data_IF_396064731448
#
_entry.id   IF_396064731448
#
_cell.length_a   1.000
_cell.length_b   1.000
_cell.length_c   1.000
_cell.angle_alpha   90.00
_cell.angle_beta   90.00
_cell.angle_gamma   90.00
#
_symmetry.space_group_name_H-M   'P 1'
#
loop_
_entity.id
_entity.type
_entity.pdbx_description
1 polymer ?
#
# COMPACT_ATOMS: atom_id res chain seq x y z
N UNK A 1 -37.68 -12.75 -12.53
CA UNK A 1 -37.55 -13.97 -11.92
C UNK A 1 -39.05 -12.67 -10.79
N UNK A 2 -38.66 -12.48 -9.80
CA UNK A 2 -39.37 -12.19 -8.68
C UNK A 2 -40.64 -10.39 -8.95
N UNK A 3 -40.35 -9.94 -10.33
CA UNK A 3 -41.45 -9.04 -10.68
C UNK A 3 -42.37 -9.73 -11.65
N UNK A 4 -42.36 -11.08 -11.84
CA UNK A 4 -43.08 -11.70 -13.30
C UNK A 4 -43.90 -12.66 -11.54
N UNK A 5 -43.57 -13.36 -11.01
CA UNK A 5 -44.33 -13.66 -9.68
C UNK A 5 -45.16 -12.92 -9.46
N UNK A 6 -44.44 -11.37 -8.61
CA UNK A 6 -45.75 -10.89 -7.65
C UNK A 6 -46.80 -10.59 -9.15
N UNK A 7 -46.49 -10.16 -10.07
CA UNK A 7 -47.61 -9.98 -11.04
C UNK A 7 -49.12 -10.64 -11.72
N UNK A 8 -48.01 -12.29 -11.23
CA UNK A 8 -49.24 -13.12 -11.78
C UNK A 8 -49.63 -13.69 -9.94
N UNK A 9 -49.30 -13.28 -9.09
CA UNK A 9 -50.36 -13.46 -7.94
C UNK A 9 -51.06 -12.65 -7.65
N UNK A 10 -51.26 -11.30 -8.00
CA UNK A 10 -52.02 -10.15 -8.07
C UNK A 10 -53.22 -10.58 -9.18
N UNK A 11 -52.72 -11.15 -10.21
CA UNK A 11 -53.65 -11.24 -11.43
C UNK A 11 -55.11 -12.52 -10.40
N UNK A 12 -54.05 -13.64 -9.81
CA UNK A 12 -54.47 -14.64 -9.50
C UNK A 12 -55.72 -14.48 -8.17
N UNK A 13 -56.15 -13.40 -7.54
CA UNK A 13 -56.56 -13.33 -6.74
C UNK A 13 -58.14 -13.20 -7.39
N UNK A 14 -58.06 -12.31 -8.34
CA UNK A 14 -59.28 -11.88 -9.36
C UNK A 14 -60.53 -13.53 -9.21
N UNK A 15 -59.41 -14.62 -10.19
CA UNK A 15 -60.45 -15.45 -10.35
C UNK A 15 -60.44 -16.53 -8.98
N UNK A 16 -59.48 -16.35 -8.18
CA UNK A 16 -59.61 -17.04 -7.07
C UNK A 16 -60.89 -16.70 -5.97
N UNK A 17 -61.13 -15.46 -5.94
CA UNK A 17 -62.12 -14.82 -5.02
C UNK A 17 -63.14 -14.59 -5.81
N UNK A 18 -63.53 -14.90 -7.33
CA UNK A 18 -64.71 -15.05 -7.77
C UNK A 18 -65.40 -17.22 -7.80
N UNK A 19 -64.04 -17.83 -7.57
CA UNK A 19 -64.12 -18.96 -7.09
C UNK A 19 -65.16 -19.24 -5.81
N UNK A 20 -64.39 -18.76 -4.71
CA UNK A 20 -64.61 -18.63 -3.48
C UNK A 20 -66.25 -17.54 -3.10
N UNK A 21 -66.50 -16.85 -3.78
CA UNK A 21 -68.05 -16.69 -3.87
C UNK A 21 -68.84 -17.45 -4.75
N UNK A 22 -68.60 -17.98 -5.47
CA UNK A 22 -69.82 -18.77 -6.23
C UNK A 22 -70.13 -20.45 -5.60
N UNK A 23 -68.91 -20.49 -4.64
CA UNK A 23 -69.68 -21.93 -4.14
C UNK A 23 -70.01 -22.45 -2.77
N UNK A 24 -72.08 -22.41 -2.52
CA UNK A 24 -72.04 -23.21 -1.58
C UNK A 24 -72.55 -21.93 -0.62
N UNK A 25 -73.82 -22.00 0.26
CA UNK A 25 -74.87 -21.07 1.19
C UNK A 25 -74.32 -21.01 2.54
N UNK A 26 -72.91 -20.63 2.49
CA UNK A 26 -72.53 -20.24 3.80
C UNK A 26 -71.48 -18.91 3.61
N UNK A 27 -72.43 -17.74 3.27
CA UNK A 27 -71.56 -16.41 2.62
C UNK A 27 -70.90 -15.67 3.66
N UNK A 28 -70.77 -16.16 5.10
CA UNK A 28 -70.14 -15.29 5.95
C UNK A 28 -68.55 -15.87 6.35
N UNK A 29 -68.50 -16.56 5.77
CA UNK A 29 -67.57 -17.68 6.59
C UNK A 29 -66.03 -17.70 4.67
N UNK A 30 -67.48 -17.56 3.65
CA UNK A 30 -66.70 -17.09 2.76
C UNK A 30 -66.04 -16.01 2.34
N UNK A 31 -66.63 -14.73 2.48
CA UNK A 31 -66.15 -13.53 2.67
C UNK A 31 -64.73 -13.34 3.92
N UNK A 32 -64.93 -13.94 5.04
CA UNK A 32 -63.57 -13.97 5.82
C UNK A 32 -62.50 -14.51 5.36
N UNK A 33 -62.89 -15.96 4.19
CA UNK A 33 -61.51 -16.76 3.41
C UNK A 33 -60.84 -15.43 2.58
N UNK A 34 -61.67 -14.61 1.93
CA UNK A 34 -61.29 -14.08 0.71
C UNK A 34 -60.65 -12.73 1.21
N UNK A 35 -61.21 -11.95 2.69
CA UNK A 35 -60.15 -10.79 3.13
C UNK A 35 -59.46 -11.49 3.70
N UNK A 36 -59.08 -12.75 4.44
CA UNK A 36 -57.56 -12.85 4.77
C UNK A 36 -56.65 -13.56 4.01
N UNK A 37 -57.25 -13.93 2.58
CA UNK A 37 -56.01 -14.15 1.71
C UNK A 37 -55.66 -12.26 1.07
N UNK A 38 -56.78 -11.66 1.10
CA UNK A 38 -56.08 -10.16 0.30
C UNK A 38 -55.24 -9.50 0.88
N UNK A 39 -54.99 -9.85 2.87
CA UNK A 39 -54.73 -9.44 3.75
C UNK A 39 -52.96 -10.07 3.23
N UNK A 40 -53.24 -11.31 3.15
CA UNK A 40 -51.75 -11.65 2.91
C UNK A 40 -51.30 -11.81 1.62
N UNK A 41 -51.79 -11.56 0.67
CA UNK A 41 -51.45 -10.82 -0.55
C UNK A 41 -50.89 -9.90 -0.47
N UNK A 42 -51.28 -8.36 0.02
CA UNK A 42 -50.65 -7.18 0.58
C UNK A 42 -49.41 -7.83 1.28
N UNK A 43 -49.53 -7.96 2.31
CA UNK A 43 -47.94 -8.43 2.87
C UNK A 43 -46.83 -8.79 2.22
N UNK A 44 -47.36 -10.02 1.44
CA UNK A 44 -46.43 -10.47 0.58
C UNK A 44 -46.06 -9.40 -0.39
N UNK A 45 -46.89 -8.47 -1.27
CA UNK A 45 -46.38 -7.73 -2.32
C UNK A 45 -45.05 -6.84 -1.59
N UNK A 46 -45.88 -6.25 -0.35
CA UNK A 46 -44.83 -5.13 0.46
C UNK A 46 -43.58 -5.71 0.60
N UNK A 47 -43.28 -7.35 1.07
CA UNK A 47 -42.04 -8.08 1.48
C UNK A 47 -41.40 -7.88 0.02
N UNK A 48 -42.01 -8.11 -0.85
CA UNK A 48 -41.30 -8.30 -2.41
C UNK A 48 -40.84 -6.80 -2.79
N UNK A 49 -41.68 -5.59 -2.55
CA UNK A 49 -41.01 -4.56 -2.75
C UNK A 49 -40.03 -4.10 -1.87
N UNK A 50 -39.72 -4.23 -0.84
CA UNK A 50 -38.92 -4.12 -0.01
C UNK A 50 -37.16 -5.21 -0.36
N UNK A 51 -37.73 -5.94 -0.10
CA UNK A 51 -36.40 -7.09 -1.40
C UNK A 51 -35.82 -6.28 -2.52
N UNK A 52 -36.82 -5.68 -3.30
CA UNK A 52 -36.43 -5.28 -4.63
C UNK A 52 -35.14 -4.25 -4.46
N UNK A 53 -36.10 -3.01 -3.22
CA UNK A 53 -35.15 -2.21 -2.79
C UNK A 53 -33.95 -2.29 -2.72
N UNK A 54 -33.77 -3.60 -1.46
CA UNK A 54 -32.79 -4.31 -0.73
C UNK A 54 -31.87 -4.70 -1.56
N UNK A 55 -32.41 -5.31 -2.91
CA UNK A 55 -31.34 -5.68 -3.81
C UNK A 55 -30.51 -4.48 -4.94
N UNK A 56 -31.50 -3.49 -4.99
CA UNK A 56 -31.14 -2.21 -5.49
C UNK A 56 -29.80 -1.55 -4.93
N UNK A 57 -29.97 -1.77 -3.21
CA UNK A 57 -29.45 -0.97 -2.48
C UNK A 57 -28.14 -1.68 -2.13
N UNK A 58 -27.88 -2.87 -1.95
CA UNK A 58 -26.83 -3.61 -1.77
C UNK A 58 -25.98 -3.87 -2.90
N UNK A 59 -26.67 -3.51 -4.41
CA UNK A 59 -25.60 -3.29 -5.97
C UNK A 59 -24.87 -2.16 -5.59
N UNK A 60 -25.72 -0.81 -5.57
CA UNK A 60 -24.64 0.24 -5.50
C UNK A 60 -24.00 0.23 -3.86
N UNK A 61 -24.19 -0.10 -3.26
CA UNK A 61 -23.24 -0.14 -1.72
C UNK A 61 -22.00 -0.87 -2.09
N UNK A 62 -22.05 -2.22 -2.71
CA UNK A 62 -21.17 -3.15 -3.41
C UNK A 62 -20.32 -2.19 -4.33
N UNK A 63 -21.26 -1.05 -5.33
CA UNK A 63 -20.38 -0.61 -6.58
C UNK A 63 -19.73 0.93 -5.42
N UNK A 64 -20.08 1.22 -4.47
CA UNK A 64 -19.54 2.13 -3.59
C UNK A 64 -18.33 1.83 -2.80
N UNK A 65 -18.18 0.69 -2.00
CA UNK A 65 -17.17 -0.50 -1.33
C UNK A 65 -16.26 -0.23 -2.44
N UNK A 66 -16.28 -0.97 -3.93
CA UNK A 66 -15.46 -0.76 -4.85
C UNK A 66 -14.55 0.52 -4.75
N UNK A 67 -15.64 1.15 -5.30
CA UNK A 67 -14.99 2.91 -6.15
C UNK A 67 -13.95 3.04 -4.72
N UNK A 68 -14.66 3.06 -3.73
CA UNK A 68 -13.78 3.62 -2.26
C UNK A 68 -12.45 2.97 -2.29
N UNK A 69 -12.54 1.42 -2.51
CA UNK A 69 -11.25 0.48 -2.24
C UNK A 69 -10.30 1.05 -3.67
N UNK A 70 -10.62 1.49 -4.81
CA UNK A 70 -9.77 1.94 -5.65
C UNK A 70 -9.33 3.18 -5.72
N UNK A 71 -10.09 4.15 -5.08
CA UNK A 71 -9.62 5.61 -4.40
C UNK A 71 -8.53 5.35 -3.20
N UNK A 72 -8.32 4.43 -2.83
CA UNK A 72 -7.72 3.98 -1.25
C UNK A 72 -6.39 3.43 -2.07
N UNK A 73 -5.99 2.71 -3.00
CA UNK A 73 -5.37 2.06 -3.28
C UNK A 73 -4.66 3.11 -4.33
N UNK A 74 -4.86 4.23 -5.07
CA UNK A 74 -5.04 4.89 -5.50
C UNK A 74 -3.91 5.96 -5.07
N UNK A 75 -4.72 6.61 -4.47
CA UNK A 75 -3.72 6.88 -2.89
C UNK A 75 -2.41 6.99 -2.37
N UNK A 76 -2.89 5.71 -2.15
CA UNK A 76 -1.54 4.90 -1.06
C UNK A 76 -0.56 4.79 -2.45
N UNK A 77 -0.58 4.39 -3.56
CA UNK A 77 0.32 4.28 -4.77
C UNK A 77 0.98 5.82 -5.08
N UNK A 78 0.05 6.38 -4.96
CA UNK A 78 0.46 7.97 -4.98
C UNK A 78 1.36 8.56 -3.91
N UNK A 79 1.11 8.50 -2.64
CA UNK A 79 1.68 8.82 -1.67
C UNK A 79 3.21 7.69 -1.85
N UNK A 80 3.05 6.87 -1.42
CA UNK A 80 4.28 5.48 -2.29
C UNK A 80 5.08 6.35 -3.12
N UNK A 81 4.61 6.78 -4.56
CA UNK A 81 5.75 6.94 -5.57
C UNK A 81 5.99 8.74 -4.49
N UNK A 82 5.60 9.25 -4.18
CA UNK A 82 6.34 10.46 -3.79
C UNK A 82 7.09 10.55 -2.78
N UNK A 83 6.71 9.70 -1.82
CA UNK A 83 7.79 9.46 -0.83
C UNK A 83 9.05 8.63 -1.38
N UNK A 84 9.59 8.11 -2.29
CA UNK A 84 10.31 7.29 -3.00
C UNK A 84 11.21 8.12 -4.13
N UNK A 85 10.25 9.34 -4.43
CA UNK A 85 11.02 10.47 -5.30
C UNK A 85 11.50 11.30 -4.32
N UNK A 86 11.20 11.66 -3.14
CA UNK A 86 11.77 12.11 -1.75
C UNK A 86 12.74 11.45 -1.11
N UNK A 87 12.81 10.43 -1.39
CA UNK A 87 13.85 9.43 -0.74
C UNK A 87 14.85 9.31 -2.02
N UNK A 88 14.71 9.36 -3.33
CA UNK A 88 15.66 9.21 -4.12
C UNK A 88 16.40 10.06 -4.16
N UNK A 89 15.56 12.01 -4.10
CA UNK A 89 16.30 13.56 -4.50
C UNK A 89 17.16 13.07 -3.22
N UNK A 90 16.55 12.77 -2.08
CA UNK A 90 17.78 13.24 -0.90
C UNK A 90 19.18 12.34 -1.06
N UNK A 91 18.58 10.74 -1.45
CA UNK A 91 20.05 10.02 -1.92
C UNK A 91 20.73 10.60 -2.91
N UNK A 92 20.11 11.02 -3.44
CA UNK A 92 21.03 11.71 -5.06
C UNK A 92 22.18 13.20 -3.98
N UNK A 93 21.43 13.41 -3.74
CA UNK A 93 21.72 14.94 -2.93
C UNK A 93 23.06 14.66 -1.99
N UNK A 94 22.88 13.92 -1.65
CA UNK A 94 24.13 12.93 -0.40
C UNK A 94 25.42 12.43 -0.98
N UNK A 95 24.86 12.17 -1.86
CA UNK A 95 25.91 11.44 -3.09
C UNK A 95 26.79 12.39 -3.95
N UNK A 96 26.07 13.14 -4.15
CA UNK A 96 26.61 14.32 -5.10
C UNK A 96 27.32 15.18 -3.82
N UNK A 97 27.11 15.04 -2.84
CA UNK A 97 27.45 15.78 -1.66
C UNK A 97 29.38 15.46 -1.31
N UNK A 98 28.82 13.68 -1.06
CA UNK A 98 30.11 13.03 -0.78
C UNK A 98 31.21 12.87 -1.99
N UNK A 99 30.46 12.93 -3.35
CA UNK A 99 31.13 12.99 -4.13
C UNK A 99 32.48 14.57 -4.43
N UNK A 100 31.76 15.59 -3.93
CA UNK A 100 32.40 16.94 -3.21
C UNK A 100 33.79 16.73 -2.49
N UNK A 101 33.35 16.02 -1.43
CA UNK A 101 34.08 15.61 -0.35
C UNK A 101 35.16 14.45 -0.55
N UNK A 102 35.05 13.81 -1.32
CA UNK A 102 36.35 12.50 -2.04
C UNK A 102 36.61 13.43 -3.31
N UNK A 103 36.69 14.58 -3.59
CA UNK A 103 37.40 15.06 -4.45
C UNK A 103 38.87 14.90 -4.17
N UNK A 104 39.32 14.53 -2.91
CA UNK A 104 40.92 14.17 -2.88
C UNK A 104 41.22 13.41 -3.49
N UNK A 105 40.72 12.44 -3.61
CA UNK A 105 40.87 10.93 -4.45
C UNK A 105 41.31 11.04 -6.09
N UNK A 106 41.66 10.09 -6.69
CA UNK A 106 41.72 10.25 -8.01
C UNK A 106 40.86 10.30 -8.80
N UNK A 107 40.31 10.48 -9.95
CA UNK A 107 38.70 10.30 -10.43
C UNK A 107 38.74 8.61 -10.80
N UNK A 108 39.64 7.52 -10.66
CA UNK A 108 39.15 6.16 -10.75
C UNK A 108 39.25 5.60 -9.16
N UNK A 109 39.69 6.51 -8.43
CA UNK A 109 39.22 6.10 -6.64
C UNK A 109 38.03 6.49 -6.66
N UNK A 110 37.60 7.85 -6.97
CA UNK A 110 36.29 8.28 -6.67
C UNK A 110 34.74 7.49 -7.45
N UNK A 111 35.17 7.14 -8.64
CA UNK A 111 34.53 6.17 -9.28
C UNK A 111 33.81 4.82 -8.24
N UNK A 112 35.39 4.40 -8.40
CA UNK A 112 34.81 2.98 -7.44
C UNK A 112 34.46 3.33 -6.25
N UNK A 113 34.62 4.48 -5.21
CA UNK A 113 33.63 4.54 -3.93
C UNK A 113 32.30 4.71 -4.51
N UNK A 114 31.94 5.82 -5.58
CA UNK A 114 30.72 6.65 -5.94
C UNK A 114 29.83 5.05 -6.26
N UNK A 115 30.71 4.33 -7.28
CA UNK A 115 29.64 2.83 -7.69
C UNK A 115 29.36 1.91 -6.25
N UNK A 116 30.47 1.76 -5.37
CA UNK A 116 30.08 1.50 -4.13
C UNK A 116 28.89 1.71 -2.89
N UNK A 117 29.14 3.04 -3.06
CA UNK A 117 28.23 3.93 -1.97
C UNK A 117 26.83 4.04 -2.90
N UNK A 118 26.89 3.93 -4.69
CA UNK A 118 25.43 3.73 -4.87
C UNK A 118 24.79 2.82 -4.45
N UNK A 119 25.76 1.50 -4.71
CA UNK A 119 25.07 -0.23 -4.51
C UNK A 119 24.61 -0.25 -2.99
N UNK A 120 25.36 0.25 -2.02
CA UNK A 120 25.02 0.51 -0.77
C UNK A 120 23.79 1.25 -0.28
N UNK A 121 24.00 2.67 -1.18
CA UNK A 121 22.28 3.81 -1.03
C UNK A 121 21.39 2.54 -1.41
N UNK A 122 21.10 1.63 -2.22
CA UNK A 122 20.05 1.68 -3.30
C UNK A 122 19.73 0.14 -2.29
N UNK A 123 20.87 -0.37 -2.15
CA UNK A 123 20.52 -2.13 -2.28
C UNK A 123 20.87 -2.46 -1.08
N UNK A 124 21.70 -1.73 -0.04
CA UNK A 124 22.33 -2.19 1.11
C UNK A 124 23.06 -2.92 1.15
N UNK A 125 23.79 -3.07 -0.64
CA UNK A 125 24.91 -4.00 -0.81
C UNK A 125 25.93 -3.69 -1.02
N UNK A 126 27.13 -4.19 0.23
CA UNK A 126 28.61 -3.86 -0.21
C UNK A 126 29.43 -3.92 -0.82
N UNK A 127 29.70 -3.63 -2.22
CA UNK A 127 30.53 -3.87 -3.14
C UNK A 127 32.16 -3.70 -3.16
N UNK A 128 32.56 -4.57 -3.16
CA UNK A 128 34.33 -4.29 -2.82
C UNK A 128 34.41 -3.29 -4.30
N UNK A 129 35.43 -2.63 -3.92
CA UNK A 129 35.51 -1.62 -4.79
C UNK A 129 36.96 -2.16 -6.13
N UNK A 130 36.90 -2.43 -7.35
CA UNK A 130 37.87 -3.41 -8.35
C UNK A 130 39.13 -2.46 -7.89
N UNK A 131 39.62 -1.73 -7.40
CA UNK A 131 41.11 -1.00 -6.95
C UNK A 131 41.32 -0.62 -5.72
N UNK A 132 42.17 -0.72 -5.07
CA UNK A 132 42.74 -0.34 -3.85
C UNK A 132 42.69 1.11 -3.99
N UNK A 133 41.72 1.45 -2.68
CA UNK A 133 41.90 3.37 -2.47
C UNK A 133 43.21 3.08 -1.60
N UNK A 134 43.83 4.18 -1.75
CA UNK A 134 45.42 4.25 -1.01
C UNK A 134 45.11 5.37 -0.60
N UNK A 135 45.24 5.69 1.23
CA UNK A 135 45.31 6.74 1.88
C UNK A 135 46.10 8.40 1.00
N UNK A 136 45.21 9.15 1.33
CA UNK A 136 45.68 10.08 0.92
C UNK A 136 46.36 11.24 2.37
N UNK A 137 47.32 12.02 2.42
CA UNK A 137 48.07 12.81 3.28
C UNK A 137 46.96 13.95 3.83
N UNK A 138 46.04 14.65 3.11
CA UNK A 138 45.10 15.44 3.09
C UNK A 138 43.39 15.42 3.13
N UNK A 139 43.58 13.82 3.15
CA UNK A 139 42.15 12.83 3.90
C UNK A 139 42.57 12.13 5.02
N UNK A 140 42.57 12.99 6.40
CA UNK A 140 42.41 12.14 7.68
C UNK A 140 41.32 11.08 7.88
N UNK A 141 41.15 9.97 8.40
CA UNK A 141 40.92 8.82 8.56
C UNK A 141 39.59 9.17 9.57
N UNK A 142 39.54 10.51 10.33
CA UNK A 142 38.46 11.14 11.13
C UNK A 142 37.36 12.21 10.52
N UNK A 143 37.90 12.75 9.21
CA UNK A 143 37.41 13.26 7.86
C UNK A 143 37.08 12.82 6.85
N UNK A 144 37.53 11.06 6.57
CA UNK A 144 36.38 10.19 6.37
C UNK A 144 35.59 9.64 7.00
N UNK A 145 36.01 9.29 8.09
CA UNK A 145 34.25 8.57 8.75
C UNK A 145 33.65 9.91 8.71
N UNK A 146 33.40 10.82 9.20
CA UNK A 146 32.89 11.90 9.08
C UNK A 146 31.54 12.00 7.75
N UNK A 147 32.88 12.41 6.36
CA UNK A 147 31.88 12.58 5.64
C UNK A 147 31.08 10.96 4.86
N UNK A 148 31.84 9.73 5.06
CA UNK A 148 30.74 8.74 5.11
C UNK A 148 29.62 8.59 5.80
N UNK A 149 30.03 9.13 7.42
CA UNK A 149 28.92 8.57 8.48
C UNK A 149 27.49 9.88 8.19
N UNK A 150 27.93 10.73 7.92
CA UNK A 150 27.14 12.04 7.42
C UNK A 150 26.08 11.66 6.45
N UNK A 151 26.62 11.23 5.34
CA UNK A 151 25.99 10.84 3.92
C UNK A 151 24.77 9.60 4.04
N UNK A 152 25.77 8.71 4.76
CA UNK A 152 24.38 7.51 4.95
C UNK A 152 23.58 7.60 6.28
N UNK A 153 23.45 8.82 7.10
CA UNK A 153 22.72 8.69 8.32
C UNK A 153 22.02 9.48 7.42
N UNK A 154 22.30 10.69 6.55
CA UNK A 154 21.05 10.95 6.60
C UNK A 154 20.08 9.89 5.33
N UNK A 155 20.47 9.03 4.75
CA UNK A 155 20.09 7.95 3.95
C UNK A 155 19.35 7.26 4.86
N UNK A 156 19.31 6.76 6.00
CA UNK A 156 18.88 6.48 6.80
C UNK A 156 19.44 5.30 7.25
N UNK A 157 20.61 4.77 7.11
CA UNK A 157 21.72 3.55 6.83
C UNK A 157 22.28 3.44 8.47
N UNK A 158 21.87 1.86 9.10
CA UNK A 158 22.51 2.04 10.40
C UNK A 158 23.80 2.00 10.61
N UNK A 159 24.13 2.22 11.73
CA UNK A 159 25.56 2.17 12.24
C UNK A 159 26.60 1.29 12.00
N UNK A 160 26.08 0.07 11.84
CA UNK A 160 26.65 -1.38 11.98
C UNK A 160 26.23 -1.53 10.53
N UNK A 161 26.28 -1.26 8.99
CA UNK A 161 26.43 -0.72 8.05
C UNK A 161 26.75 -0.37 7.49
N UNK A 162 26.88 0.97 7.89
CA UNK A 162 28.20 2.11 7.91
C UNK A 162 29.08 1.96 8.05
N UNK A 163 29.91 0.59 9.28
CA UNK A 163 30.77 0.45 9.45
C UNK A 163 31.69 -0.44 8.95
N UNK A 164 30.67 -1.27 8.49
CA UNK A 164 31.06 -2.58 7.56
C UNK A 164 31.56 -2.09 6.26
N UNK A 165 30.89 -0.80 5.93
CA UNK A 165 30.82 -0.05 4.26
C UNK A 165 32.49 0.32 4.42
N UNK A 166 32.65 1.32 5.71
CA UNK A 166 33.88 1.85 6.12
C UNK A 166 35.17 0.73 5.07
N UNK A 167 35.05 0.32 6.62
CA UNK A 167 35.94 -1.10 6.78
C UNK A 167 36.49 -2.07 5.10
N UNK A 168 35.25 -2.14 4.46
CA UNK A 168 35.22 -2.87 2.95
C UNK A 168 35.91 -2.21 2.01
N UNK A 169 35.05 -0.71 2.32
CA UNK A 169 35.51 -0.26 0.92
C UNK A 169 37.18 0.24 1.34
N UNK A 170 37.86 1.26 2.76
CA UNK A 170 38.69 1.72 2.81
C UNK A 170 39.74 0.93 3.84
N UNK A 171 39.94 -0.65 3.84
CA UNK A 171 40.55 -1.31 4.62
C UNK A 171 42.12 -0.37 4.97
N UNK A 172 42.52 -0.06 4.06
CA UNK A 172 43.65 0.58 4.32
C UNK A 172 43.86 1.72 5.65
N UNK A 173 42.92 2.43 5.28
CA UNK A 173 42.45 3.66 6.28
C UNK A 173 42.17 3.08 7.96
N UNK A 174 41.46 1.91 7.67
CA UNK A 174 40.78 1.63 8.96
C UNK A 174 41.17 -0.03 9.20
N UNK A 175 42.95 0.01 9.48
CA UNK A 175 43.56 -1.50 9.75
C UNK A 175 42.83 -2.16 11.53
N UNK A 176 42.04 -1.69 12.38
CA UNK A 176 42.00 -1.72 13.52
C UNK A 176 40.55 -2.73 13.51
N UNK A 177 40.05 -2.77 12.74
CA UNK A 177 38.52 -3.70 12.65
C UNK A 177 37.54 -2.95 13.37
N UNK A 178 36.35 -3.46 13.32
CA UNK A 178 34.80 -2.92 13.24
C UNK A 178 34.72 -2.28 15.05
N UNK A 179 35.87 -3.03 15.91
CA UNK A 179 35.21 -2.39 17.10
C UNK A 179 35.83 -1.17 17.56
N UNK A 180 36.96 -0.93 16.81
CA UNK A 180 37.69 0.75 17.01
C UNK A 180 36.57 2.04 16.10
N UNK A 181 35.70 1.80 15.08
CA UNK A 181 35.17 2.29 14.24
C UNK A 181 33.94 2.42 15.10
N UNK A 182 33.01 1.11 15.46
CA UNK A 182 32.09 1.23 16.31
C UNK A 182 32.04 2.11 17.24
N UNK A 183 32.68 2.21 17.95
CA UNK A 183 32.71 3.27 19.20
C UNK A 183 32.98 4.87 18.16
N UNK A 184 33.44 5.15 17.34
CA UNK A 184 33.87 7.02 16.86
C UNK A 184 32.65 7.05 15.64
N UNK A 185 31.79 5.97 15.55
CA UNK A 185 30.69 6.82 14.66
C UNK A 185 29.41 7.46 15.58
N UNK A 186 29.95 7.91 16.44
CA UNK A 186 28.91 8.25 17.52
C UNK A 186 28.61 9.98 18.15
N UNK A 187 30.10 10.01 17.85
CA UNK A 187 29.67 11.54 17.90
C UNK A 187 29.73 12.13 15.92
#
# INVERSE_FOLDING_TARGET
MLYAIAIIMLLAVIPISEYMAGGIQNSSNNYLLVLIFDIAVGYFCMYIAALLKFNVLKRKNQALENALTEKQQENVATLLEHQNEKQQALQQGELEWLTEKIKVFTEEEQEAILASALSFAEHDLIVAPSINIQPKETCSQQELMYFVCSAFYNMDKSRSKIVSFLMKIFPLYFPAGESVLAKRCRD
#
